data_IF_445293043943
#
_entry.id   IF_445293043943
#
_cell.length_a   1.000
_cell.length_b   1.000
_cell.length_c   1.000
_cell.angle_alpha   90.00
_cell.angle_beta   90.00
_cell.angle_gamma   90.00
#
_symmetry.space_group_name_H-M   'P 1'
#
loop_
_entity.id
_entity.type
_entity.pdbx_description
1 polymer ?
#
# COMPACT_ATOMS: atom_id res chain seq x y z
N UNK A 1 -5.56 10.99 -18.72
CA UNK A 1 -7.20 10.60 -17.53
C UNK A 1 -6.33 10.21 -16.26
N UNK A 2 -6.82 10.68 -15.29
CA UNK A 2 -6.17 10.15 -13.95
C UNK A 2 -7.16 8.97 -13.63
N UNK A 3 -6.94 7.98 -13.10
CA UNK A 3 -7.75 7.15 -12.74
C UNK A 3 -8.37 7.28 -11.63
N UNK A 4 -9.85 7.75 -11.94
CA UNK A 4 -10.74 7.90 -10.72
C UNK A 4 -11.08 6.38 -9.50
N UNK A 5 -10.43 5.43 -9.65
CA UNK A 5 -10.50 4.36 -9.21
C UNK A 5 -9.33 4.10 -8.52
N UNK A 6 -8.01 4.48 -8.66
CA UNK A 6 -6.54 3.98 -8.49
C UNK A 6 -6.29 4.64 -6.84
N UNK A 7 -7.39 5.19 -5.87
CA UNK A 7 -7.50 4.97 -4.64
C UNK A 7 -8.41 3.99 -4.20
N UNK A 8 -9.47 3.32 -5.11
CA UNK A 8 -9.65 2.26 -4.65
C UNK A 8 -9.08 1.33 -4.57
N UNK A 9 -8.58 0.69 -5.73
CA UNK A 9 -8.25 -0.67 -6.34
C UNK A 9 -6.47 -0.82 -5.61
N UNK A 10 -5.90 0.34 -5.41
CA UNK A 10 -4.50 0.54 -5.11
C UNK A 10 -4.41 0.85 -3.62
N UNK A 11 -4.18 0.24 -2.87
CA UNK A 11 -3.95 1.02 -1.08
C UNK A 11 -2.65 1.39 -0.64
N UNK A 12 -2.27 1.48 -1.66
CA UNK A 12 0.05 1.85 -1.87
C UNK A 12 -0.01 3.13 -2.77
N UNK A 13 -1.15 3.80 -3.44
CA UNK A 13 -1.58 4.72 -4.26
C UNK A 13 -0.60 6.03 -4.26
N UNK A 14 -0.27 6.52 -2.88
CA UNK A 14 0.61 7.21 -2.38
C UNK A 14 2.11 7.10 -2.23
N UNK A 15 2.17 5.77 -2.21
CA UNK A 15 3.98 4.98 -1.73
C UNK A 15 4.19 5.44 -3.63
N UNK A 16 3.59 4.74 -4.61
CA UNK A 16 3.35 4.38 -6.02
C UNK A 16 3.75 6.00 -6.34
N UNK A 17 3.25 7.01 -6.00
CA UNK A 17 3.09 8.37 -7.00
C UNK A 17 4.70 8.87 -6.44
N UNK A 18 5.25 8.60 -4.76
CA UNK A 18 6.21 8.90 -4.37
C UNK A 18 7.06 8.31 -5.01
N UNK A 19 7.51 7.43 -5.53
CA UNK A 19 8.38 6.28 -6.32
C UNK A 19 8.19 7.04 -7.45
N UNK A 20 7.30 7.06 -8.28
CA UNK A 20 7.15 7.65 -9.81
C UNK A 20 7.54 8.86 -9.82
N UNK A 21 7.06 9.82 -8.90
CA UNK A 21 8.23 11.39 -8.63
C UNK A 21 9.46 11.44 -8.63
N UNK A 22 9.99 10.39 -7.59
CA UNK A 22 11.58 10.12 -7.52
C UNK A 22 12.36 9.86 -8.79
N UNK A 23 11.72 8.60 -9.81
CA UNK A 23 12.05 8.38 -10.41
C UNK A 23 12.25 9.32 -11.97
N UNK A 24 11.04 10.30 -12.12
CA UNK A 24 11.22 11.32 -12.88
C UNK A 24 12.09 12.42 -12.61
N UNK A 25 12.16 12.94 -11.28
CA UNK A 25 13.15 13.73 -10.44
C UNK A 25 14.89 13.25 -10.70
N UNK A 26 15.04 12.09 -11.09
CA UNK A 26 16.13 11.53 -11.05
C UNK A 26 16.58 10.56 -12.09
N UNK A 27 16.16 10.96 -12.93
CA UNK A 27 16.24 10.25 -14.62
C UNK A 27 16.02 8.70 -14.65
N UNK A 28 15.26 8.28 -13.69
CA UNK A 28 15.07 7.05 -13.14
C UNK A 28 16.07 5.81 -12.69
N UNK A 29 16.77 6.87 -11.93
CA UNK A 29 18.25 5.75 -11.24
C UNK A 29 17.01 5.20 -10.17
N UNK A 30 17.19 3.90 -10.15
CA UNK A 30 17.17 3.22 -8.93
C UNK A 30 17.26 3.29 -7.60
N UNK A 31 18.72 3.80 -8.23
CA UNK A 31 19.36 3.75 -6.56
C UNK A 31 19.22 4.68 -5.77
N UNK A 32 19.28 5.93 -6.38
CA UNK A 32 18.58 7.37 -6.06
C UNK A 32 17.31 6.95 -5.16
N UNK A 33 16.50 6.50 -5.51
CA UNK A 33 14.68 6.03 -5.34
C UNK A 33 14.64 4.66 -4.39
N UNK A 34 15.73 3.99 -3.90
CA UNK A 34 15.90 3.03 -3.06
C UNK A 34 14.67 2.82 -1.83
N UNK A 35 14.57 4.48 -1.12
CA UNK A 35 13.65 4.80 -0.20
C UNK A 35 12.04 4.45 -0.27
N UNK A 36 11.93 5.49 -1.73
CA UNK A 36 10.42 5.24 -2.03
C UNK A 36 10.20 3.75 -2.58
N UNK A 37 11.13 2.99 -3.55
CA UNK A 37 10.66 1.78 -3.61
C UNK A 37 10.48 1.19 -2.56
N UNK A 38 11.27 0.66 -1.06
CA UNK A 38 11.28 -0.05 0.14
C UNK A 38 9.76 0.59 0.38
N UNK A 39 9.73 1.55 0.72
CA UNK A 39 8.21 1.73 0.99
C UNK A 39 6.82 1.96 0.22
N UNK A 40 7.27 1.75 -0.90
CA UNK A 40 6.19 1.09 -2.02
C UNK A 40 5.94 -0.57 -1.94
N UNK A 41 7.32 -1.10 -1.52
CA UNK A 41 7.17 -2.70 -1.33
C UNK A 41 6.87 -2.88 -0.23
N UNK A 42 6.90 -2.33 0.91
CA UNK A 42 6.51 -2.53 2.67
C UNK A 42 4.85 -2.46 2.54
N UNK A 43 4.41 -1.22 1.70
CA UNK A 43 3.64 -1.02 1.94
C UNK A 43 2.58 -2.36 1.26
N UNK A 44 2.83 -3.03 -0.09
CA UNK A 44 2.43 -3.70 -0.96
C UNK A 44 2.18 -5.25 -0.36
N UNK A 45 3.49 -5.32 0.49
CA UNK A 45 3.70 -6.77 1.35
C UNK A 45 2.33 -6.52 2.70
N UNK A 46 2.55 -5.36 3.44
CA UNK A 46 0.96 -5.12 4.62
C UNK A 46 -0.27 -5.52 4.14
N UNK A 47 -0.40 -5.00 2.70
CA UNK A 47 -1.85 -5.16 2.23
C UNK A 47 -2.11 -6.64 1.59
N UNK A 48 -1.09 -7.13 1.33
CA UNK A 48 -1.06 -8.68 1.21
C UNK A 48 -1.15 -9.63 2.64
N UNK A 49 -0.88 -9.04 2.88
CA UNK A 49 -0.71 -9.72 4.65
C UNK A 49 -2.65 -9.64 5.00
N UNK A 50 -2.57 -8.61 4.90
CA UNK A 50 -3.99 -7.38 5.43
C UNK A 50 -5.49 -8.59 4.37
N UNK A 51 -5.03 -8.72 3.17
CA UNK A 51 -6.00 -9.37 2.18
C UNK A 51 -5.91 -10.79 2.97
N UNK A 52 -4.85 -11.47 2.88
CA UNK A 52 -4.43 -13.50 3.85
C UNK A 52 -5.31 -13.53 4.63
N UNK A 53 -4.85 -12.55 5.41
CA UNK A 53 -5.62 -12.49 6.63
C UNK A 53 -7.47 -12.51 6.57
N UNK A 54 -7.92 -11.87 5.91
CA UNK A 54 -9.12 -10.85 5.70
C UNK A 54 -9.88 -12.36 4.86
N UNK A 55 -9.38 -12.90 4.02
CA UNK A 55 -9.67 -13.74 3.54
C UNK A 55 -9.31 -15.13 4.31
N UNK A 56 -8.71 -15.63 5.06
CA UNK A 56 -8.72 -16.53 5.59
C UNK A 56 -9.74 -16.78 6.44
N UNK A 57 -10.42 -15.57 7.49
CA UNK A 57 -11.49 -14.92 8.29
C UNK A 57 -12.82 -15.39 7.56
N UNK A 58 -12.58 -15.42 6.43
CA UNK A 58 -13.88 -15.10 5.24
C UNK A 58 -14.03 -13.84 5.39
N UNK A 59 -13.41 -12.69 5.16
CA UNK A 59 -13.97 -10.87 5.67
C UNK A 59 -14.04 -11.02 4.12
N UNK A 60 -15.46 -10.31 3.46
CA UNK A 60 -15.39 -9.69 2.30
C UNK A 60 -15.93 -8.66 2.06
N UNK A 61 -15.44 -7.49 1.62
CA UNK A 61 -14.36 -7.43 0.55
C UNK A 61 -12.56 -7.61 0.86
N UNK A 62 -11.72 -8.61 0.35
CA UNK A 62 -10.60 -9.04 0.36
C UNK A 62 -9.78 -7.79 1.42
N UNK A 63 -10.50 -6.96 0.07
CA UNK A 63 -9.67 -5.00 0.74
C UNK A 63 -10.35 -4.45 0.79
N UNK A 64 -10.10 -3.47 2.17
CA UNK A 64 -10.96 -2.93 3.09
C UNK A 64 -11.45 -1.43 2.06
N UNK A 65 -12.51 -1.13 2.19
CA UNK A 65 -12.79 0.01 1.86
C UNK A 65 -11.73 1.01 2.40
N UNK A 66 -12.01 2.39 1.21
CA UNK A 66 -10.84 3.11 1.86
C UNK A 66 -11.05 3.60 3.07
N UNK A 67 -12.04 4.30 3.34
CA UNK A 67 -12.29 4.90 4.68
C UNK A 67 -12.04 3.93 5.68
N UNK A 68 -12.24 2.73 5.90
CA UNK A 68 -11.55 1.41 7.01
C UNK A 68 -10.38 1.29 6.86
N UNK A 69 -9.61 1.70 5.71
CA UNK A 69 -8.26 1.47 5.73
C UNK A 69 -6.99 1.69 6.61
N UNK A 70 -7.21 2.96 7.50
CA UNK A 70 -6.77 3.67 8.86
C UNK A 70 -7.34 3.02 9.85
N UNK A 71 -8.49 2.63 10.54
CA UNK A 71 -8.85 1.43 11.55
C UNK A 71 -8.09 0.16 11.24
N UNK A 72 -8.24 -0.41 10.31
CA UNK A 72 -7.25 -1.68 9.95
C UNK A 72 -5.80 -1.39 9.89
N UNK A 73 -5.39 -0.67 9.33
CA UNK A 73 -3.87 -0.29 9.45
C UNK A 73 -3.39 0.19 11.48
N UNK A 74 -4.17 0.55 12.04
CA UNK A 74 -4.25 0.29 13.32
C UNK A 74 -4.78 -0.45 14.54
N UNK A 75 -5.56 -1.51 13.88
CA UNK A 75 -5.48 -2.68 14.40
C UNK A 75 -4.71 -3.80 14.00
N UNK A 76 -4.20 -3.69 12.73
CA UNK A 76 -3.02 -4.49 12.34
C UNK A 76 -1.35 -4.30 12.99
N UNK A 77 -1.30 -3.08 13.44
CA UNK A 77 0.16 -2.81 13.15
C UNK A 77 -0.14 -2.90 15.00
N UNK A 78 -1.24 -2.57 15.75
CA UNK A 78 -1.62 -3.68 17.11
C UNK A 78 -1.77 -4.86 17.50
N UNK A 79 -1.62 -5.87 16.41
CA UNK A 79 -2.12 -6.88 17.07
C UNK A 79 -0.70 -7.46 16.49
N UNK A 80 0.21 -7.33 15.22
CA UNK A 80 1.20 -7.90 15.09
C UNK A 80 2.71 -6.86 15.52
N UNK A 81 2.74 -5.94 16.28
CA UNK A 81 3.88 -5.30 17.07
C UNK A 81 4.10 -6.37 18.10
N UNK A 82 3.93 -7.40 18.20
CA UNK A 82 4.57 -8.19 19.62
C UNK A 82 5.33 -9.32 19.03
#
# INVERSE_FOLDING_TARGET
MKNKDAEKNNPCLKEQELSYKCFNDNNFDKEACQLEIQNYQTCKTFWHSVKAHRRKNGLYPTLPPVEEREQVKREFFSKFSM
#
